data_IF_534877367361
#
_entry.id   IF_534877367361
#
_cell.length_a   1.000
_cell.length_b   1.000
_cell.length_c   1.000
_cell.angle_alpha   90.00
_cell.angle_beta   90.00
_cell.angle_gamma   90.00
#
_symmetry.space_group_name_H-M   'P 1'
#
loop_
_entity.id
_entity.type
_entity.pdbx_description
1 polymer ?
#
# COMPACT_ATOMS: atom_id res chain seq x y z
N UNK A 1 -19.23 6.07 3.06
CA UNK A 1 -18.14 7.58 3.38
C UNK A 1 -16.54 6.41 2.79
N UNK A 2 -16.51 5.56 1.88
CA UNK A 2 -15.31 5.68 1.28
C UNK A 2 -14.87 6.40 0.20
N UNK A 3 -15.41 7.28 -0.27
CA UNK A 3 -15.19 8.46 -1.49
C UNK A 3 -14.63 10.19 -0.75
N UNK A 4 -14.53 10.16 0.25
CA UNK A 4 -14.65 11.53 0.92
C UNK A 4 -15.19 12.50 1.21
N UNK A 5 -16.64 11.71 0.86
CA UNK A 5 -17.87 12.62 0.64
C UNK A 5 -18.30 12.84 3.11
N UNK A 6 -17.50 14.03 3.84
CA UNK A 6 -17.60 14.09 5.04
C UNK A 6 -18.86 15.02 5.54
N UNK A 7 -19.20 15.54 4.50
CA UNK A 7 -20.77 16.65 4.60
C UNK A 7 -21.67 15.71 4.58
N UNK A 8 -21.95 14.73 4.01
CA UNK A 8 -23.26 14.18 3.52
C UNK A 8 -24.37 14.01 5.02
N UNK A 9 -25.34 14.52 4.47
CA UNK A 9 -27.07 14.50 4.95
C UNK A 9 -28.05 13.81 4.14
N UNK A 10 -28.47 12.87 5.20
CA UNK A 10 -29.95 12.19 4.07
C UNK A 10 -30.58 12.19 4.95
N UNK A 11 -31.86 12.94 4.32
CA UNK A 11 -32.81 12.67 4.41
C UNK A 11 -33.60 12.05 4.06
N UNK A 12 -34.72 11.33 5.36
CA UNK A 12 -35.38 10.53 4.63
C UNK A 12 -37.20 10.49 5.10
N UNK A 13 -38.11 10.64 3.96
CA UNK A 13 -39.02 11.16 3.79
C UNK A 13 -39.72 9.40 3.43
N UNK A 14 -40.93 9.81 4.42
CA UNK A 14 -41.96 8.28 4.29
C UNK A 14 -43.15 8.42 4.31
N UNK A 15 -43.57 8.06 3.15
CA UNK A 15 -45.02 8.39 2.82
C UNK A 15 -45.49 6.79 2.57
N UNK A 16 -47.03 6.51 3.83
CA UNK A 16 -47.40 5.36 3.61
C UNK A 16 -49.29 5.49 2.69
N UNK A 17 -49.05 4.96 1.31
CA UNK A 17 -50.26 4.90 0.28
C UNK A 17 -51.55 4.82 1.40
N UNK A 18 -52.82 4.92 0.34
CA UNK A 18 -53.84 4.48 0.43
C UNK A 18 -54.16 2.68 0.74
N UNK A 19 -53.16 2.14 -0.21
CA UNK A 19 -53.02 0.82 -0.18
C UNK A 19 -52.30 0.19 1.05
N UNK A 20 -51.74 0.63 1.59
CA UNK A 20 -50.65 0.72 2.99
C UNK A 20 -49.47 0.33 2.12
N UNK A 21 -49.15 0.31 1.22
CA UNK A 21 -47.86 0.46 0.35
C UNK A 21 -46.84 1.91 1.00
N UNK A 22 -45.71 1.19 1.53
CA UNK A 22 -44.73 2.31 1.98
C UNK A 22 -43.54 2.72 0.74
N UNK A 23 -43.77 4.00 0.39
CA UNK A 23 -42.72 4.81 0.26
C UNK A 23 -41.39 5.52 0.75
N UNK A 24 -40.10 4.84 0.23
CA UNK A 24 -39.16 5.44 1.50
C UNK A 24 -38.65 6.25 0.19
N UNK A 25 -38.35 7.71 0.16
CA UNK A 25 -37.73 8.89 -0.34
C UNK A 25 -36.62 9.48 0.33
N UNK A 26 -35.56 9.39 -0.12
CA UNK A 26 -34.15 9.93 0.35
C UNK A 26 -33.61 10.79 -0.43
N UNK A 27 -33.35 11.55 -0.04
CA UNK A 27 -32.53 12.95 -0.17
C UNK A 27 -31.58 13.18 0.63
N UNK A 28 -30.46 12.76 -0.63
CA UNK A 28 -28.95 12.35 -0.32
C UNK A 28 -28.25 13.71 -1.01
N UNK A 29 -27.83 15.15 0.22
CA UNK A 29 -26.95 15.75 0.04
C UNK A 29 -25.53 15.56 0.24
N UNK A 30 -24.50 15.42 -0.91
CA UNK A 30 -23.50 14.73 -0.51
C UNK A 30 -22.39 16.05 -0.22
N UNK A 31 -22.84 16.92 -0.11
CA UNK A 31 -21.77 17.91 0.38
C UNK A 31 -20.29 17.97 -0.32
N UNK A 32 -19.33 18.60 -0.34
CA UNK A 32 -18.08 19.06 -0.60
C UNK A 32 -17.11 18.36 -0.11
N UNK A 33 -16.55 18.13 -1.05
CA UNK A 33 -15.54 16.43 -0.91
C UNK A 33 -14.45 17.03 0.23
N UNK A 34 -13.95 16.41 0.94
CA UNK A 34 -12.93 17.06 1.55
C UNK A 34 -11.45 16.69 1.07
N UNK A 35 -10.92 18.07 0.84
CA UNK A 35 -9.45 17.93 0.75
C UNK A 35 -8.00 17.98 1.51
N UNK A 36 -6.78 17.05 0.88
CA UNK A 36 -6.04 17.16 1.64
C UNK A 36 -4.78 18.40 1.76
N UNK A 37 -5.20 19.08 2.88
CA UNK A 37 -4.52 20.23 2.92
C UNK A 37 -3.04 20.21 3.43
N UNK A 38 -2.24 18.91 4.12
CA UNK A 38 -1.14 18.62 4.74
C UNK A 38 -1.11 16.69 4.78
N UNK A 39 -0.09 16.84 4.12
CA UNK A 39 0.37 15.06 4.41
C UNK A 39 1.70 15.24 4.84
N UNK A 40 2.12 14.23 6.11
CA UNK A 40 3.23 14.58 6.81
C UNK A 40 3.39 12.68 7.16
N UNK A 41 5.37 12.37 7.33
CA UNK A 41 5.39 11.13 7.22
C UNK A 41 6.71 11.05 8.41
N UNK A 42 6.69 10.91 9.60
CA UNK A 42 7.39 10.49 10.40
C UNK A 42 8.59 9.58 10.88
N UNK A 43 9.29 9.72 11.49
CA UNK A 43 9.89 8.01 11.74
C UNK A 43 11.17 7.40 10.65
N UNK A 44 10.53 7.56 9.54
CA UNK A 44 11.80 7.37 8.69
C UNK A 44 13.15 7.91 8.40
N UNK A 45 14.41 7.58 8.53
CA UNK A 45 15.25 7.67 8.45
C UNK A 45 16.21 7.36 7.44
N UNK A 46 15.71 6.27 6.58
CA UNK A 46 16.55 4.99 5.35
C UNK A 46 15.78 6.32 4.16
N UNK A 47 14.92 6.58 3.72
CA UNK A 47 14.28 7.13 2.63
C UNK A 47 13.95 8.76 3.00
N UNK A 48 13.69 9.50 1.81
CA UNK A 48 13.43 10.65 2.03
C UNK A 48 11.62 10.89 2.49
N UNK A 49 11.02 11.55 2.85
CA UNK A 49 9.74 12.06 3.37
C UNK A 49 9.06 12.10 1.90
N UNK A 50 9.86 12.93 0.83
CA UNK A 50 9.07 13.06 -0.28
C UNK A 50 9.26 12.06 -1.19
N UNK A 51 10.26 11.08 -0.98
CA UNK A 51 10.15 10.07 -2.08
C UNK A 51 9.30 8.89 -1.33
N UNK A 52 8.57 9.41 0.12
CA UNK A 52 7.60 8.30 0.53
C UNK A 52 6.34 9.02 0.15
N UNK A 53 6.17 9.91 0.12
CA UNK A 53 4.45 10.74 -0.38
C UNK A 53 4.62 10.65 -1.97
N UNK A 54 5.68 10.76 -2.23
CA UNK A 54 5.35 10.54 -3.87
C UNK A 54 4.52 8.68 -4.33
N UNK A 55 4.96 7.79 -3.50
CA UNK A 55 4.23 6.44 -3.60
C UNK A 55 2.52 7.17 -3.64
N UNK A 56 2.19 7.92 -2.81
CA UNK A 56 0.43 8.25 -2.58
C UNK A 56 0.28 8.94 -4.16
N UNK A 57 -0.96 8.38 -4.41
CA UNK A 57 -1.87 8.89 -5.34
C UNK A 57 -2.59 9.96 -4.78
N UNK A 58 -2.85 10.12 -3.97
CA UNK A 58 -3.14 11.48 -2.63
C UNK A 58 -2.34 12.10 -2.37
N UNK A 59 -2.14 13.14 -1.75
CA UNK A 59 -1.41 14.12 -1.01
C UNK A 59 -1.63 15.51 -1.04
N UNK A 60 -0.81 16.43 -1.08
CA UNK A 60 -0.84 17.86 -0.42
C UNK A 60 -0.89 18.20 -1.71
N UNK A 61 -1.65 19.47 -2.21
CA UNK A 61 -1.48 20.04 -3.51
C UNK A 61 -0.16 20.78 -3.88
N UNK A 62 0.97 19.94 -4.06
CA UNK A 62 1.80 20.08 -4.64
C UNK A 62 1.90 20.88 -6.31
N UNK A 63 2.96 22.04 -6.03
CA UNK A 63 2.78 22.52 -7.60
C UNK A 63 1.81 22.89 -8.16
N UNK A 64 1.03 24.06 -8.21
CA UNK A 64 0.25 24.85 -8.84
C UNK A 64 -0.24 24.55 -10.40
N UNK A 65 0.77 24.01 -10.68
CA UNK A 65 0.69 23.71 -12.46
C UNK A 65 0.18 22.09 -12.94
N UNK A 66 0.35 20.84 -11.76
CA UNK A 66 -0.20 19.87 -12.18
C UNK A 66 -1.81 19.42 -11.57
N UNK A 67 -1.75 20.12 -10.61
CA UNK A 67 -3.24 20.17 -9.98
C UNK A 67 -4.18 20.07 -10.35
N UNK A 68 -4.36 21.17 -11.27
CA UNK A 68 -5.86 21.60 -12.25
C UNK A 68 -5.98 20.34 -12.91
N UNK A 69 -5.47 19.44 -13.04
CA UNK A 69 -6.36 18.11 -13.72
C UNK A 69 -6.25 16.84 -13.25
N UNK A 70 -5.53 16.99 -12.16
CA UNK A 70 -5.41 15.33 -11.50
C UNK A 70 -6.22 15.24 -10.07
N UNK A 71 -6.72 16.12 -9.78
CA UNK A 71 -7.87 16.06 -8.40
C UNK A 71 -6.84 14.93 -7.25
N UNK A 72 -5.95 15.53 -7.18
CA UNK A 72 -4.61 14.49 -6.44
C UNK A 72 -5.10 15.00 -4.66
N UNK A 73 -5.56 16.58 -4.47
CA UNK A 73 -6.11 16.74 -3.07
C UNK A 73 -7.45 16.55 -2.35
N UNK A 74 -8.09 15.42 -3.20
CA UNK A 74 -9.40 14.56 -3.35
C UNK A 74 -8.93 13.67 -2.25
N UNK A 75 -9.68 13.04 -0.83
CA UNK A 75 -9.54 11.95 0.21
C UNK A 75 -10.08 11.07 -0.56
N UNK A 76 -9.67 9.99 -0.68
CA UNK A 76 -9.91 8.87 -0.90
C UNK A 76 -9.37 7.73 0.66
N UNK A 77 -10.12 6.94 1.18
CA UNK A 77 -9.02 6.32 1.99
C UNK A 77 -8.47 5.18 1.43
N UNK A 78 -9.58 4.45 0.14
CA UNK A 78 -9.01 3.80 -0.59
C UNK A 78 -7.33 4.01 -1.51
N UNK A 79 -7.24 5.39 -1.44
CA UNK A 79 -6.40 5.76 -2.01
C UNK A 79 -4.91 5.71 -0.99
N UNK A 80 -5.64 6.40 0.36
CA UNK A 80 -4.26 5.94 1.72
C UNK A 80 -3.97 4.87 1.97
N UNK A 81 -4.68 4.01 1.84
CA UNK A 81 -4.42 2.72 1.96
C UNK A 81 -3.70 1.87 0.84
N UNK A 82 -3.87 2.29 -0.21
CA UNK A 82 -3.10 1.92 -1.40
C UNK A 82 -1.32 1.94 -1.37
N UNK A 83 -1.37 3.81 -0.96
CA UNK A 83 -0.10 4.37 -1.08
C UNK A 83 0.65 3.91 0.40
N UNK A 84 -0.32 3.08 1.62
CA UNK A 84 0.64 2.99 2.65
C UNK A 84 0.92 1.43 2.60
N UNK A 85 0.20 0.69 1.65
CA UNK A 85 0.65 -0.84 1.59
C UNK A 85 2.05 -0.65 0.64
N UNK A 86 1.65 0.12 -0.38
CA UNK A 86 2.76 0.68 -1.66
C UNK A 86 4.49 1.06 -0.53
N UNK A 87 4.34 1.54 0.32
CA UNK A 87 5.47 2.34 1.27
C UNK A 87 5.65 0.95 2.19
N UNK A 88 4.90 -0.09 2.55
CA UNK A 88 5.19 -1.15 3.17
C UNK A 88 6.09 -1.82 2.19
N UNK A 89 5.43 -2.44 1.14
CA UNK A 89 6.30 -2.99 -0.13
C UNK A 89 7.90 -2.52 -0.55
N UNK A 90 7.80 -1.24 -0.23
CA UNK A 90 9.09 -0.67 -0.91
C UNK A 90 10.22 -0.66 0.56
N UNK A 91 9.93 -0.86 1.94
CA UNK A 91 10.39 -1.18 2.88
C UNK A 91 11.06 -2.75 2.87
N UNK A 92 9.63 -3.51 2.57
CA UNK A 92 9.60 -4.94 2.30
C UNK A 92 11.19 -5.37 1.07
N UNK A 93 10.84 -4.61 0.13
CA UNK A 93 11.39 -5.19 -1.05
C UNK A 93 12.97 -4.80 -1.03
N UNK A 94 13.32 -3.96 -0.08
CA UNK A 94 14.90 -2.96 0.36
C UNK A 94 15.23 -3.78 1.61
N UNK A 95 14.46 -4.71 2.46
CA UNK A 95 15.42 -5.90 3.45
C UNK A 95 14.42 -4.84 5.02
N UNK A 96 13.94 -4.18 5.20
CA UNK A 96 13.21 -4.18 6.60
C UNK A 96 12.18 -4.55 6.33
N UNK A 97 12.43 -5.66 7.26
CA UNK A 97 11.19 -6.93 6.95
C UNK A 97 10.04 -6.62 8.40
N UNK A 98 10.94 -5.97 9.57
CA UNK A 98 10.16 -5.39 10.61
C UNK A 98 9.12 -3.72 10.16
N UNK A 99 8.97 -3.67 9.21
CA UNK A 99 8.49 -2.42 8.69
C UNK A 99 7.07 -2.20 9.30
N UNK A 100 6.47 -1.30 10.03
CA UNK A 100 5.13 -1.52 10.50
C UNK A 100 4.50 0.31 10.32
N UNK A 101 3.78 0.46 9.67
CA UNK A 101 3.04 1.96 10.25
C UNK A 101 2.31 2.07 11.68
N UNK A 102 3.06 2.60 12.80
CA UNK A 102 2.57 2.84 14.28
C UNK A 102 1.01 3.51 14.24
N UNK A 103 0.94 4.35 13.67
CA UNK A 103 -0.05 5.31 13.78
C UNK A 103 -0.24 5.87 12.44
N UNK A 104 -1.50 6.17 12.45
CA UNK A 104 -2.20 6.90 11.40
C UNK A 104 -3.06 7.51 11.54
N UNK A 105 -2.68 9.13 11.48
CA UNK A 105 -4.32 10.17 12.41
C UNK A 105 -4.37 10.99 11.54
N UNK A 106 -5.60 10.91 11.06
CA UNK A 106 -6.63 11.69 9.70
C UNK A 106 -7.00 13.00 10.97
N UNK A 107 -7.01 14.14 10.87
CA UNK A 107 -7.53 15.69 11.24
C UNK A 107 -8.44 16.38 10.13
N UNK A 108 -9.96 16.30 10.29
CA UNK A 108 -10.37 16.58 9.61
C UNK A 108 -11.08 18.37 10.42
N UNK A 109 -11.03 19.30 9.41
CA UNK A 109 -11.02 20.94 10.12
C UNK A 109 -12.77 20.80 10.12
N UNK A 110 -13.12 22.07 11.10
CA UNK A 110 -14.49 22.08 12.05
C UNK A 110 -15.29 22.79 10.37
N UNK A 111 -14.64 23.04 9.20
CA UNK A 111 -16.04 23.48 7.86
C UNK A 111 -15.64 21.97 6.90
N UNK A 112 -15.37 20.87 7.95
CA UNK A 112 -15.18 19.71 7.39
C UNK A 112 -15.13 19.62 5.63
N UNK A 113 -13.70 20.81 5.34
CA UNK A 113 -13.48 20.70 3.79
C UNK A 113 -11.70 20.65 4.04
N UNK A 114 -10.61 20.35 4.82
CA UNK A 114 -9.82 20.16 4.60
C UNK A 114 -9.66 18.79 5.52
N UNK A 115 -8.66 18.27 5.25
CA UNK A 115 -8.05 17.15 6.22
C UNK A 115 -6.51 17.09 6.02
N UNK A 116 -5.57 17.05 7.62
CA UNK A 116 -4.71 16.76 7.62
C UNK A 116 -4.27 15.12 8.09
N UNK A 117 -3.42 14.93 7.22
CA UNK A 117 -2.95 13.43 7.39
C UNK A 117 -1.80 13.41 7.87
N UNK A 118 -1.40 12.71 9.23
CA UNK A 118 -0.08 12.26 9.99
C UNK A 118 0.04 11.05 9.64
N UNK A 119 1.33 10.59 9.47
CA UNK A 119 1.34 9.05 9.31
C UNK A 119 3.23 8.67 9.97
N UNK A 120 2.83 7.96 11.03
CA UNK A 120 4.35 7.24 11.91
C UNK A 120 4.59 6.14 11.58
N UNK A 121 5.57 6.22 10.84
CA UNK A 121 6.47 4.61 10.50
C UNK A 121 7.20 3.99 11.37
N UNK A 122 7.48 3.06 11.20
CA UNK A 122 8.89 2.43 11.95
C UNK A 122 9.27 1.58 11.23
N UNK A 123 10.87 2.11 10.72
CA UNK A 123 11.27 1.13 9.50
C UNK A 123 11.88 -0.52 9.88
N UNK A 124 12.39 -0.36 11.64
CA UNK A 124 12.52 -1.64 12.27
C UNK A 124 14.25 -1.42 11.77
N UNK A 125 14.95 -3.31 11.83
CA UNK A 125 16.06 -3.18 11.36
C UNK A 125 16.50 -3.61 9.72
N UNK A 126 17.50 -3.45 9.16
CA UNK A 126 17.69 -4.04 8.00
C UNK A 126 18.38 -5.68 7.85
N UNK A 127 17.71 -6.66 7.37
CA UNK A 127 17.76 -7.51 7.25
C UNK A 127 19.03 -8.27 6.37
N UNK A 128 19.66 -9.17 6.59
CA UNK A 128 21.06 -10.16 5.86
C UNK A 128 20.44 -11.32 5.53
N UNK A 129 20.42 -11.82 4.31
CA UNK A 129 20.46 -13.23 4.33
C UNK A 129 21.27 -14.13 5.06
N UNK A 130 21.31 -14.88 5.71
CA UNK A 130 21.79 -15.78 7.01
C UNK A 130 22.28 -16.99 6.29
N UNK A 131 21.33 -17.45 5.49
CA UNK A 131 22.35 -18.76 4.51
C UNK A 131 20.96 -18.85 4.32
N UNK A 132 21.33 -20.05 3.07
CA UNK A 132 20.48 -20.60 2.16
C UNK A 132 20.47 -22.05 2.52
N UNK A 133 19.30 -22.67 2.09
CA UNK A 133 19.05 -24.13 2.52
C UNK A 133 18.27 -24.91 1.54
N UNK A 134 18.55 -25.75 1.02
CA UNK A 134 17.19 -26.75 -0.15
C UNK A 134 17.01 -27.94 0.96
N UNK A 135 15.37 -27.67 0.53
CA UNK A 135 15.02 -29.13 1.21
C UNK A 135 13.99 -29.82 0.81
N UNK A 136 13.86 -31.20 0.62
CA UNK A 136 13.11 -32.06 0.07
C UNK A 136 14.14 -33.02 -1.30
N UNK A 137 12.97 -33.61 -2.19
CA UNK A 137 13.61 -34.49 -3.05
C UNK A 137 14.18 -33.00 -4.08
N UNK A 138 15.47 -33.48 -4.23
CA UNK A 138 16.49 -32.53 -5.28
C UNK A 138 16.21 -33.14 -6.59
N UNK A 139 15.91 -34.37 -6.23
CA UNK A 139 16.19 -35.42 -7.52
C UNK A 139 17.65 -35.98 -7.98
N UNK A 140 17.97 -35.29 -9.74
CA UNK A 140 19.12 -35.46 -10.12
C UNK A 140 20.40 -34.15 -10.03
N UNK A 141 19.55 -32.63 -9.11
CA UNK A 141 20.52 -31.40 -8.98
C UNK A 141 21.35 -31.71 -7.68
N UNK A 142 22.54 -31.60 -8.18
CA UNK A 142 23.60 -31.40 -6.70
C UNK A 142 23.46 -29.90 -6.00
N UNK A 143 23.63 -29.86 -4.51
CA UNK A 143 23.19 -28.90 -4.38
C UNK A 143 24.32 -27.50 -4.38
N UNK A 144 25.38 -27.48 -4.93
CA UNK A 144 26.24 -26.80 -5.94
C UNK A 144 25.49 -26.19 -6.96
N UNK A 145 25.01 -26.93 -7.96
CA UNK A 145 24.40 -26.26 -9.06
C UNK A 145 23.22 -25.53 -8.86
N UNK A 146 22.77 -25.73 -7.25
CA UNK A 146 21.45 -24.74 -7.10
C UNK A 146 21.84 -23.91 -6.63
N UNK A 147 22.59 -23.63 -6.00
CA UNK A 147 23.47 -22.59 -5.58
C UNK A 147 23.83 -21.60 -6.14
N UNK A 148 24.54 -22.52 -7.00
CA UNK A 148 25.19 -21.44 -8.69
C UNK A 148 23.82 -20.32 -8.96
N UNK A 149 22.79 -21.12 -9.38
CA UNK A 149 21.52 -20.89 -10.30
C UNK A 149 20.99 -19.05 -9.39
N UNK A 150 21.26 -19.55 -8.15
CA UNK A 150 20.74 -18.36 -6.94
C UNK A 150 21.59 -16.89 -7.16
N UNK A 151 19.68 -16.18 -7.98
CA UNK A 151 20.94 -14.37 -7.87
C UNK A 151 20.88 -13.89 -6.36
N UNK A 152 20.63 -14.51 -5.33
CA UNK A 152 20.65 -14.10 -3.93
C UNK A 152 21.87 -15.23 -3.24
N UNK A 153 22.53 -14.03 -2.54
CA UNK A 153 24.18 -14.34 -1.95
C UNK A 153 23.88 -14.64 -0.51
N UNK A 154 24.48 -15.53 0.48
CA UNK A 154 24.85 -15.36 1.99
C UNK A 154 25.55 -13.92 2.54
N UNK A 155 24.88 -13.51 3.56
CA UNK A 155 25.37 -12.08 3.89
C UNK A 155 24.78 -10.69 3.33
N UNK A 156 24.21 -10.95 1.96
CA UNK A 156 24.09 -10.03 1.45
C UNK A 156 22.66 -9.26 1.77
N UNK A 157 22.16 -7.73 1.85
CA UNK A 157 20.88 -7.51 2.38
C UNK A 157 19.86 -8.18 1.46
N UNK A 158 18.69 -8.61 2.48
CA UNK A 158 17.41 -9.00 1.78
C UNK A 158 16.72 -7.94 0.54
N UNK A 159 16.76 -9.06 -0.47
CA UNK A 159 15.64 -8.18 -1.29
C UNK A 159 14.84 -9.53 -1.72
N UNK A 160 13.79 -8.69 -2.12
CA UNK A 160 12.30 -9.51 -1.50
C UNK A 160 12.57 -10.17 -3.22
N UNK A 161 12.84 -9.09 -4.42
CA UNK A 161 13.11 -9.54 -5.78
C UNK A 161 14.12 -10.65 -6.21
N UNK A 162 15.33 -10.44 -5.43
CA UNK A 162 16.17 -12.04 -5.79
C UNK A 162 15.84 -13.10 -4.91
N UNK A 163 15.23 -12.97 -4.17
CA UNK A 163 14.29 -13.91 -3.39
C UNK A 163 13.81 -14.83 -4.86
N UNK A 164 12.80 -13.93 -5.06
CA UNK A 164 12.04 -14.45 -6.04
C UNK A 164 12.35 -14.74 -7.28
N UNK A 165 13.72 -14.12 -7.99
CA UNK A 165 14.07 -14.73 -9.23
C UNK A 165 14.76 -15.77 -8.61
N UNK A 166 15.70 -16.12 -7.75
CA UNK A 166 15.91 -17.22 -7.01
C UNK A 166 15.06 -18.49 -7.31
N UNK A 167 13.76 -18.33 -6.48
CA UNK A 167 12.94 -19.27 -6.46
C UNK A 167 12.28 -19.78 -8.22
N UNK A 168 12.27 -18.40 -8.86
CA UNK A 168 11.77 -18.40 -10.23
C UNK A 168 12.79 -20.03 -10.89
N UNK A 169 14.11 -19.20 -10.87
CA UNK A 169 15.16 -19.60 -11.67
C UNK A 169 15.21 -21.15 -11.82
N UNK A 170 14.88 -21.94 -9.71
CA UNK A 170 14.90 -23.03 -9.70
C UNK A 170 13.74 -24.00 -9.97
N UNK A 171 12.89 -23.33 -10.16
CA UNK A 171 11.38 -23.67 -10.66
C UNK A 171 11.52 -23.95 -12.54
N UNK A 172 12.02 -22.75 -12.94
CA UNK A 172 12.37 -23.09 -14.52
C UNK A 172 13.29 -24.31 -14.42
N UNK A 173 14.07 -24.22 -13.94
CA UNK A 173 15.44 -25.46 -14.11
C UNK A 173 14.20 -26.85 -14.42
N UNK A 174 13.41 -27.03 -13.20
CA UNK A 174 12.80 -28.46 -13.11
C UNK A 174 11.56 -28.41 -14.07
N UNK A 175 11.09 -27.02 -14.91
CA UNK A 175 10.17 -27.18 -15.39
C UNK A 175 10.20 -27.99 -16.79
N UNK A 176 11.81 -27.30 -16.77
CA UNK A 176 12.66 -27.63 -18.12
C UNK A 176 12.91 -29.34 -17.84
N UNK A 177 12.74 -29.75 -16.94
CA UNK A 177 12.84 -31.08 -16.95
C UNK A 177 11.30 -32.01 -17.27
N UNK A 178 11.05 -31.02 -17.13
CA UNK A 178 9.33 -32.01 -17.76
C UNK A 178 8.37 -31.86 -16.15
N UNK A 179 8.89 -31.33 -14.96
CA UNK A 179 8.54 -31.24 -13.78
C UNK A 179 7.72 -29.81 -13.74
N UNK A 180 6.50 -29.78 -14.50
CA UNK A 180 4.98 -28.70 -14.68
C UNK A 180 4.93 -27.88 -13.47
N UNK A 181 5.03 -28.85 -12.11
CA UNK A 181 4.33 -28.22 -10.72
C UNK A 181 5.43 -28.05 -9.26
N UNK A 182 6.85 -28.67 -9.43
CA UNK A 182 7.83 -27.99 -8.88
C UNK A 182 7.93 -26.49 -8.52
#
# INVERSE_FOLDING_TARGET
ISKGYYGIKITKTIEIDDQNRVGIELDIFEGEVARISSMKISGSEVHDEDDLLDLFEIGEAGFFLLNYFTEKDHYSKVALDAGVEAMKSLYINSGYLDFKVNKIATDLSEDKQNISIDIQVNEGSEYKVGGIKFSGDLLNQSIDDLNDLLTITEGEVFKRKKVIESIQAVTDLFADQGYAFA
#
